data_IF_268450963619
#
_entry.id   IF_268450963619
#
_cell.length_a   1.000
_cell.length_b   1.000
_cell.length_c   1.000
_cell.angle_alpha   90.00
_cell.angle_beta   90.00
_cell.angle_gamma   90.00
#
_symmetry.space_group_name_H-M   'P 1'
#
loop_
_entity.id
_entity.type
_entity.pdbx_description
1 polymer ?
#
# COMPACT_ATOMS: atom_id res chain seq x y z
N UNK A 1 -5.03 -22.36 7.07
CA UNK A 1 -4.05 -22.24 6.24
C UNK A 1 -4.65 -21.05 5.20
N UNK A 2 -5.60 -20.51 5.00
CA UNK A 2 -6.22 -19.58 4.49
C UNK A 2 -5.49 -17.91 4.65
N UNK A 3 -4.95 -17.37 5.79
CA UNK A 3 -4.85 -16.15 5.95
C UNK A 3 -3.55 -15.84 5.51
N UNK A 4 -2.39 -16.56 5.38
CA UNK A 4 -0.90 -16.56 5.06
C UNK A 4 -1.74 -16.22 3.42
N UNK A 5 -1.68 -17.19 2.81
CA UNK A 5 -2.68 -16.76 1.03
C UNK A 5 -3.50 -15.81 1.12
N UNK A 6 -4.23 -15.56 1.70
CA UNK A 6 -4.64 -14.11 1.87
C UNK A 6 -3.91 -12.57 1.48
N UNK A 7 -2.84 -13.13 2.68
CA UNK A 7 -2.15 -11.75 2.30
C UNK A 7 -0.89 -11.56 1.49
N UNK A 8 -0.53 -13.12 1.23
CA UNK A 8 0.53 -13.00 -0.13
C UNK A 8 -0.39 -12.24 -1.07
N UNK A 9 -1.42 -12.35 -1.39
CA UNK A 9 -2.43 -12.27 -2.43
C UNK A 9 -2.95 -10.90 -2.74
N UNK A 10 -3.24 -10.28 -1.01
CA UNK A 10 -3.21 -8.80 -1.06
C UNK A 10 -2.36 -7.97 -0.80
N UNK A 11 -0.94 -8.25 -0.64
CA UNK A 11 0.23 -7.83 -1.07
C UNK A 11 0.69 -7.62 -2.78
N UNK A 12 0.48 -8.75 -3.07
CA UNK A 12 0.13 -8.85 -4.71
C UNK A 12 -0.66 -7.69 -5.54
N UNK A 13 -2.11 -7.77 -5.14
CA UNK A 13 -2.81 -6.80 -5.05
C UNK A 13 -2.23 -4.67 -5.35
N UNK A 14 -1.25 -4.96 -3.43
CA UNK A 14 -0.95 -3.53 -3.75
C UNK A 14 -0.03 -3.52 -4.58
N UNK A 15 0.78 -4.23 -4.80
CA UNK A 15 2.17 -3.87 -5.37
C UNK A 15 1.60 -3.72 -7.28
N UNK A 16 0.82 -4.37 -7.49
CA UNK A 16 0.15 -4.48 -9.25
C UNK A 16 -0.90 -3.24 -9.00
N UNK A 17 -1.62 -2.65 -8.18
CA UNK A 17 -1.64 -1.17 -7.41
C UNK A 17 -0.67 -0.20 -7.92
N UNK A 18 0.30 0.03 -6.95
CA UNK A 18 1.27 0.96 -6.63
C UNK A 18 2.11 1.13 -8.21
N UNK A 19 2.51 -0.18 -8.61
CA UNK A 19 2.85 -0.20 -9.88
C UNK A 19 2.04 0.36 -11.07
N UNK A 20 0.64 -0.20 -11.59
CA UNK A 20 -0.01 0.49 -12.38
C UNK A 20 -0.35 2.23 -11.84
N UNK A 21 -0.24 2.97 -10.51
CA UNK A 21 -0.21 4.19 -10.25
C UNK A 21 0.98 4.80 -11.26
N UNK A 22 2.14 4.17 -10.60
CA UNK A 22 3.40 4.81 -10.42
C UNK A 22 3.59 5.10 -12.11
N UNK A 23 2.77 4.16 -13.20
CA UNK A 23 2.96 3.78 -14.56
C UNK A 23 1.76 5.20 -15.25
N UNK A 24 1.20 5.26 -14.36
CA UNK A 24 -0.19 6.37 -14.65
C UNK A 24 0.33 8.10 -14.76
N UNK A 25 1.21 8.10 -13.36
CA UNK A 25 2.01 9.14 -13.02
C UNK A 25 2.95 9.86 -13.63
N UNK A 26 3.98 8.73 -14.21
CA UNK A 26 5.26 8.58 -15.49
C UNK A 26 4.67 9.03 -16.62
N UNK A 27 3.25 8.88 -16.84
CA UNK A 27 2.76 9.16 -18.36
C UNK A 27 2.18 10.55 -18.06
N UNK A 28 1.46 11.03 -17.17
CA UNK A 28 1.48 12.20 -16.38
C UNK A 28 2.64 13.74 -16.28
N UNK A 29 4.03 13.48 -16.08
CA UNK A 29 5.04 13.93 -15.87
C UNK A 29 5.88 14.04 -17.26
N UNK A 30 5.12 13.21 -17.83
CA UNK A 30 6.26 13.39 -19.25
C UNK A 30 5.38 14.35 -20.18
N UNK A 31 3.85 14.51 -20.07
CA UNK A 31 2.82 14.98 -20.94
C UNK A 31 3.21 16.49 -20.78
N UNK A 32 3.91 17.56 -19.99
CA UNK A 32 4.35 18.76 -19.99
C UNK A 32 3.19 19.93 -20.31
N UNK A 33 2.28 19.60 -19.38
CA UNK A 33 1.20 20.89 -19.00
C UNK A 33 -0.42 20.88 -19.95
N UNK A 34 -0.29 20.02 -20.28
CA UNK A 34 -1.65 19.52 -21.02
C UNK A 34 -2.79 19.38 -19.70
N UNK A 35 -3.53 19.81 -19.48
CA UNK A 35 -4.34 19.96 -18.41
C UNK A 35 -5.89 18.85 -18.50
N UNK A 36 -5.83 19.12 -19.91
CA UNK A 36 -6.88 17.87 -20.62
C UNK A 36 -6.38 16.85 -20.14
N UNK A 37 -5.20 16.19 -20.52
CA UNK A 37 -4.29 14.66 -19.74
C UNK A 37 -4.04 14.90 -18.69
N UNK A 38 -3.83 15.84 -18.11
CA UNK A 38 -3.78 15.38 -16.86
C UNK A 38 -5.40 15.61 -16.02
N UNK A 39 -6.21 15.88 -16.10
CA UNK A 39 -7.50 15.44 -16.09
C UNK A 39 -8.23 14.07 -16.11
N UNK A 40 -7.63 13.96 -17.42
CA UNK A 40 -7.67 12.58 -17.54
C UNK A 40 -6.84 11.19 -17.11
N UNK A 41 -6.14 11.67 -16.27
CA UNK A 41 -4.91 10.90 -15.67
C UNK A 41 -5.67 10.69 -14.67
N UNK A 42 -6.24 11.84 -13.52
CA UNK A 42 -6.59 12.05 -12.48
C UNK A 42 -8.02 11.29 -12.48
N UNK A 43 -8.79 11.30 -13.20
CA UNK A 43 -9.89 10.18 -13.35
C UNK A 43 -9.94 9.00 -13.59
N UNK A 44 -8.59 8.73 -13.94
CA UNK A 44 -8.26 7.09 -14.04
C UNK A 44 -7.78 6.63 -12.92
N UNK A 45 -6.58 7.31 -12.10
CA UNK A 45 -6.16 7.35 -11.07
C UNK A 45 -7.07 7.15 -9.71
N UNK A 46 -7.48 7.89 -9.43
CA UNK A 46 -8.54 8.23 -8.60
C UNK A 46 -9.20 6.91 -7.66
N UNK A 47 -9.94 6.58 -8.80
CA UNK A 47 -10.63 5.22 -8.74
C UNK A 47 -10.20 4.32 -8.05
N UNK A 48 -8.73 3.99 -8.35
CA UNK A 48 -8.15 2.87 -8.32
C UNK A 48 -7.34 2.94 -6.94
N UNK A 49 -7.12 4.20 -6.33
CA UNK A 49 -6.71 4.88 -5.44
C UNK A 49 -7.37 5.00 -4.18
N UNK A 50 -8.57 5.22 -4.77
CA UNK A 50 -9.91 4.74 -3.68
C UNK A 50 -10.21 2.55 -3.47
N UNK A 51 -9.93 2.09 -4.21
CA UNK A 51 -10.10 0.59 -4.38
C UNK A 51 -8.98 0.26 -3.35
N UNK A 52 -7.59 0.53 -3.61
CA UNK A 52 -6.30 0.03 -2.85
C UNK A 52 -6.60 0.47 -1.44
N UNK A 53 -7.31 1.67 -1.18
CA UNK A 53 -7.40 2.01 0.23
C UNK A 53 -8.36 1.52 0.63
N UNK A 54 -9.64 0.91 -0.02
CA UNK A 54 -10.59 -0.05 0.74
C UNK A 54 -9.94 -1.44 1.16
N UNK A 55 -9.33 -1.56 0.19
CA UNK A 55 -8.73 -2.94 0.39
C UNK A 55 -7.28 -3.06 1.49
N UNK A 56 -6.20 -2.27 1.68
CA UNK A 56 -5.54 -1.81 2.85
C UNK A 56 -6.27 -2.03 4.02
N UNK A 57 -7.23 -0.70 4.11
CA UNK A 57 -7.77 -0.52 5.82
C UNK A 57 -8.40 -2.25 5.94
N UNK A 58 -8.90 -2.93 5.04
CA UNK A 58 -9.56 -3.93 5.40
C UNK A 58 -8.60 -5.45 5.69
N UNK A 59 -7.36 -5.41 5.26
CA UNK A 59 -6.08 -5.94 5.31
C UNK A 59 -5.91 -5.44 6.89
N UNK A 60 -5.75 -4.50 7.11
CA UNK A 60 -5.02 -4.16 8.50
C UNK A 60 -5.65 -4.18 9.19
N UNK A 61 -6.97 -4.35 9.42
CA UNK A 61 -8.45 -4.80 10.48
C UNK A 61 -7.86 -6.14 10.60
N UNK A 62 -8.07 -7.02 10.14
CA UNK A 62 -8.01 -8.47 9.85
C UNK A 62 -6.23 -8.85 10.47
N UNK A 63 -5.48 -8.34 9.77
CA UNK A 63 -4.37 -8.69 11.09
C UNK A 63 -4.24 -8.22 11.91
N UNK A 64 -4.89 -7.40 12.52
CA UNK A 64 -4.83 -6.51 14.11
C UNK A 64 -5.43 -8.02 14.90
N UNK A 65 -6.91 -8.09 14.45
CA UNK A 65 -7.57 -8.91 14.82
C UNK A 65 -6.78 -10.30 14.86
N UNK A 66 -6.75 -10.98 13.40
CA UNK A 66 -6.42 -12.63 13.52
C UNK A 66 -5.04 -12.81 14.11
N UNK A 67 -4.16 -12.20 12.90
CA UNK A 67 -2.68 -12.69 12.82
C UNK A 67 -2.22 -12.50 14.08
N UNK A 68 -1.97 -10.75 14.48
CA UNK A 68 -1.18 -10.28 15.22
C UNK A 68 -0.98 -10.66 16.72
N UNK A 69 -2.35 -10.94 17.18
CA UNK A 69 -2.26 -11.68 18.59
C UNK A 69 -1.78 -13.39 18.62
N UNK A 70 -1.68 -14.06 17.02
CA UNK A 70 -1.22 -15.24 17.53
C UNK A 70 0.05 -15.51 17.58
N UNK A 71 1.00 -14.11 16.79
CA UNK A 71 2.51 -14.00 16.39
C UNK A 71 3.07 -13.10 17.34
N UNK A 72 2.75 -12.48 18.11
CA UNK A 72 3.12 -11.11 19.68
C UNK A 72 3.68 -11.93 20.44
N UNK A 73 3.55 -13.08 20.59
CA UNK A 73 4.19 -13.69 21.72
C UNK A 73 5.62 -14.29 21.58
N UNK A 74 5.95 -14.23 19.96
CA UNK A 74 7.64 -14.65 19.39
C UNK A 74 7.98 -13.43 18.86
N UNK A 75 6.67 -12.65 18.13
CA UNK A 75 7.36 -11.55 17.73
C UNK A 75 7.62 -10.24 17.90
N UNK A 76 7.26 -10.30 19.36
CA UNK A 76 6.67 -8.48 19.42
C UNK A 76 7.50 -7.84 18.89
N UNK A 77 8.43 -7.24 18.72
CA UNK A 77 9.27 -6.76 18.27
C UNK A 77 9.16 -6.00 16.96
N UNK A 78 8.82 -7.23 15.98
CA UNK A 78 8.19 -6.92 14.41
C UNK A 78 6.63 -6.84 14.56
N UNK A 79 5.97 -6.83 15.42
CA UNK A 79 4.55 -6.75 15.19
C UNK A 79 4.40 -5.28 15.58
N UNK A 80 5.27 -4.75 16.45
CA UNK A 80 5.33 -3.37 16.88
C UNK A 80 5.47 -2.93 15.74
N UNK A 81 6.87 -2.69 15.33
CA UNK A 81 7.31 -2.17 13.74
C UNK A 81 6.44 -2.39 12.68
N UNK A 82 5.67 -3.13 12.49
CA UNK A 82 4.64 -3.26 11.51
C UNK A 82 3.18 -2.50 11.87
N UNK A 83 2.65 -2.24 13.21
CA UNK A 83 1.97 -1.36 13.63
C UNK A 83 2.44 -0.12 13.24
N UNK A 84 3.45 0.16 13.60
CA UNK A 84 4.34 1.87 13.49
C UNK A 84 3.50 1.90 11.74
N UNK A 85 4.40 1.25 10.89
CA UNK A 85 4.40 1.35 9.34
C UNK A 85 2.98 1.42 9.07
N UNK A 86 1.84 0.59 9.92
CA UNK A 86 0.36 0.70 9.22
C UNK A 86 -0.42 2.13 9.65
N UNK A 87 0.19 2.52 11.12
CA UNK A 87 -0.08 3.79 11.47
C UNK A 87 0.20 4.96 10.39
N UNK A 88 1.08 4.68 10.10
CA UNK A 88 1.73 5.75 9.13
C UNK A 88 0.91 6.06 7.64
N UNK A 89 0.88 4.19 7.11
CA UNK A 89 0.33 4.30 5.88
C UNK A 89 -1.20 4.55 5.84
N UNK A 90 -1.84 4.87 7.31
CA UNK A 90 -3.60 4.95 7.55
C UNK A 90 -3.19 6.67 6.96
N UNK A 91 -2.07 7.56 7.78
CA UNK A 91 -2.38 8.95 7.60
C UNK A 91 -1.71 9.47 6.01
N UNK A 92 -1.22 8.63 5.61
CA UNK A 92 -0.94 9.17 3.67
C UNK A 92 -2.62 8.92 3.01
N UNK A 93 -2.84 7.52 3.73
CA UNK A 93 -4.25 7.25 2.81
C UNK A 93 -5.44 7.99 3.25
N UNK A 94 -5.49 8.94 4.81
CA UNK A 94 -6.43 10.22 4.88
C UNK A 94 -5.71 11.38 4.55
N UNK A 95 -4.35 11.42 3.77
CA UNK A 95 -4.38 12.82 3.14
C UNK A 95 -4.56 12.39 2.06
N UNK A 96 -4.46 11.53 1.30
CA UNK A 96 -5.27 10.83 0.02
C UNK A 96 -6.47 10.88 -0.07
N UNK A 97 -7.40 10.54 0.74
CA UNK A 97 -9.01 11.11 0.84
C UNK A 97 -8.93 12.29 0.56
N UNK A 98 -7.95 13.32 1.64
CA UNK A 98 -8.35 14.74 1.56
C UNK A 98 -8.19 15.31 0.20
N UNK A 99 -6.95 14.50 -0.41
CA UNK A 99 -6.58 15.31 -1.40
C UNK A 99 -7.61 14.97 -2.58
N UNK A 100 -8.84 14.09 -2.30
CA UNK A 100 -9.91 13.54 -3.50
C UNK A 100 -10.82 14.15 -3.64
N UNK A 101 -11.04 14.36 -2.57
CA UNK A 101 -12.16 15.70 -1.61
C UNK A 101 -12.36 16.66 -2.72
N UNK A 102 -11.22 17.34 -2.22
CA UNK A 102 -10.65 18.63 -3.02
C UNK A 102 -9.98 19.00 -4.41
N UNK A 103 -10.70 17.69 -5.23
CA UNK A 103 -10.49 17.56 -6.79
C UNK A 103 -11.95 18.15 -6.91
N UNK A 104 -12.25 18.98 -7.70
CA UNK A 104 -13.00 19.62 -8.56
C UNK A 104 -13.88 18.78 -8.84
N UNK A 105 -15.64 18.59 -8.26
CA UNK A 105 -16.28 18.42 -9.13
C UNK A 105 -16.42 17.95 -10.77
N UNK A 106 -16.81 19.08 -10.70
CA UNK A 106 -17.47 20.00 -12.42
C UNK A 106 -16.54 20.81 -12.72
N UNK A 107 -15.96 21.81 -12.44
CA UNK A 107 -15.58 23.03 -13.20
C UNK A 107 -14.71 23.42 -12.67
N UNK A 108 -13.72 23.64 -13.64
CA UNK A 108 -13.03 24.60 -14.18
C UNK A 108 -11.43 25.28 -13.59
N UNK A 109 -11.62 25.04 -12.45
CA UNK A 109 -9.95 25.10 -11.46
C UNK A 109 -9.64 24.17 -11.82
N UNK A 110 -8.70 24.53 -13.08
CA UNK A 110 -7.06 24.19 -13.48
C UNK A 110 -6.69 22.83 -12.45
N UNK A 111 -6.21 21.67 -12.80
CA UNK A 111 -5.61 20.94 -12.14
C UNK A 111 -4.12 21.36 -12.21
N UNK A 112 -3.38 21.58 -11.09
CA UNK A 112 -2.29 22.68 -11.75
C UNK A 112 -0.71 21.30 -11.57
N UNK A 113 0.07 21.07 -11.99
CA UNK A 113 1.23 20.06 -12.19
C UNK A 113 1.70 19.87 -10.53
N UNK A 114 1.19 20.74 -9.18
CA UNK A 114 1.22 20.52 -8.68
C UNK A 114 0.37 19.27 -7.65
N UNK A 115 -0.55 19.28 -8.47
CA UNK A 115 -1.88 18.22 -7.74
C UNK A 115 -1.19 16.91 -8.08
N UNK A 116 -0.65 16.85 -9.31
CA UNK A 116 0.25 15.44 -9.67
C UNK A 116 1.14 15.38 -9.30
N UNK A 117 2.00 16.30 -8.60
CA UNK A 117 3.00 16.17 -7.87
C UNK A 117 3.10 15.62 -6.07
N UNK A 118 2.32 16.15 -5.84
CA UNK A 118 1.76 15.53 -4.48
C UNK A 118 1.00 14.27 -4.33
N UNK A 119 0.29 14.40 -5.85
CA UNK A 119 -0.33 12.66 -5.65
C UNK A 119 0.88 11.47 -5.83
N UNK A 120 1.86 12.19 -7.11
CA UNK A 120 2.66 11.17 -6.95
C UNK A 120 4.00 10.69 -5.68
N UNK A 121 3.88 12.13 -4.56
CA UNK A 121 4.61 12.01 -3.55
C UNK A 121 3.86 11.38 -2.74
N UNK A 122 2.39 10.60 -2.54
CA UNK A 122 1.48 9.99 -1.71
C UNK A 122 1.84 8.57 -2.24
N UNK A 123 1.96 8.29 -3.86
CA UNK A 123 2.15 7.49 -4.01
C UNK A 123 3.67 6.40 -3.59
N UNK A 124 4.60 7.48 -3.83
CA UNK A 124 6.03 7.64 -3.71
C UNK A 124 5.86 6.58 -2.13
N UNK A 125 5.66 7.46 -1.37
CA UNK A 125 4.98 7.21 0.53
C UNK A 125 4.91 5.69 0.91
N UNK A 126 3.49 5.79 -0.33
CA UNK A 126 3.24 4.44 0.32
C UNK A 126 3.81 2.98 -0.07
N UNK A 127 4.64 3.33 -1.54
CA UNK A 127 5.23 2.19 -2.09
C UNK A 127 6.45 2.16 -0.88
N UNK A 128 6.80 3.13 -0.30
CA UNK A 128 8.63 2.84 0.35
C UNK A 128 7.87 1.85 1.96
N UNK A 129 6.90 2.53 2.25
CA UNK A 129 5.92 1.99 3.76
C UNK A 129 5.92 0.19 3.13
N UNK A 130 5.28 0.30 2.29
CA UNK A 130 4.89 -1.15 1.39
C UNK A 130 6.54 -1.91 1.40
N UNK A 131 7.40 -1.55 0.70
CA UNK A 131 8.51 -2.07 0.85
C UNK A 131 9.47 -2.55 2.11
N UNK A 132 8.93 -1.55 2.99
CA UNK A 132 9.93 -1.61 4.79
C UNK A 132 8.84 -2.59 5.03
N UNK A 133 7.66 -2.93 5.04
CA UNK A 133 6.75 -3.93 5.85
C UNK A 133 6.77 -4.94 5.42
N UNK A 134 7.35 -5.39 4.00
CA UNK A 134 7.63 -6.71 3.10
C UNK A 134 9.13 -6.94 3.95
N UNK A 135 9.47 -6.07 3.76
CA UNK A 135 11.09 -6.26 4.34
C UNK A 135 10.93 -7.35 5.76
N UNK A 136 10.07 -6.61 6.81
CA UNK A 136 10.02 -7.35 8.12
C UNK A 136 9.16 -8.27 8.31
N UNK A 137 8.18 -8.37 7.26
CA UNK A 137 7.46 -9.59 6.90
C UNK A 137 8.17 -10.98 6.60
N UNK A 138 9.05 -10.44 5.58
CA UNK A 138 10.07 -11.63 5.34
C UNK A 138 10.83 -12.48 6.60
N UNK A 139 11.42 -11.24 6.95
CA UNK A 139 12.59 -11.69 8.32
C UNK A 139 11.36 -12.80 9.20
N UNK A 140 10.29 -11.92 9.54
CA UNK A 140 9.05 -12.34 10.35
C UNK A 140 8.27 -14.25 9.85
N UNK A 141 8.72 -14.50 7.95
CA UNK A 141 8.26 -15.33 7.52
C UNK A 141 9.94 -16.60 7.54
N UNK A 142 10.91 -15.89 7.49
CA UNK A 142 12.16 -16.60 7.72
C UNK A 142 11.85 -17.59 8.97
N UNK A 143 12.16 -16.44 10.23
CA UNK A 143 12.39 -16.90 11.53
C UNK A 143 10.92 -18.39 11.82
N UNK A 144 9.38 -17.11 11.23
CA UNK A 144 8.79 -18.49 11.73
C UNK A 144 8.90 -19.89 10.74
N UNK A 145 9.13 -20.20 9.61
CA UNK A 145 9.58 -21.23 8.93
C UNK A 145 10.64 -22.19 9.65
N UNK A 146 11.57 -21.60 10.30
CA UNK A 146 12.17 -22.26 11.51
C UNK A 146 12.24 -22.60 12.20
N UNK A 147 10.84 -21.97 13.24
CA UNK A 147 10.10 -22.41 14.19
C UNK A 147 8.66 -23.00 14.19
N UNK A 148 8.39 -23.32 12.91
CA UNK A 148 7.16 -23.94 12.85
C UNK A 148 8.05 -25.40 11.97
N UNK A 149 9.22 -25.23 11.18
CA UNK A 149 9.65 -26.01 10.40
C UNK A 149 11.45 -26.49 11.01
N UNK A 150 11.56 -27.10 12.36
CA UNK A 150 12.98 -26.89 12.81
C UNK A 150 13.47 -27.65 12.39
N UNK A 151 14.09 -27.48 11.56
CA UNK A 151 15.42 -28.08 10.86
C UNK A 151 15.00 -29.13 9.53
N UNK A 152 15.61 -29.19 8.88
CA UNK A 152 15.64 -30.33 7.59
C UNK A 152 15.41 -31.10 8.27
N UNK A 153 14.17 -31.85 7.90
CA UNK A 153 13.16 -33.02 7.72
C UNK A 153 14.61 -33.88 6.54
N UNK A 154 15.67 -33.73 7.14
CA UNK A 154 16.34 -34.85 6.59
C UNK A 154 15.05 -36.60 6.49
N UNK A 155 14.05 -36.61 5.52
CA UNK A 155 14.01 -37.36 5.20
C UNK A 155 14.81 -38.15 4.43
N UNK A 156 15.14 -39.54 4.60
CA UNK A 156 16.26 -40.37 4.21
C UNK A 156 16.46 -39.94 2.83
#
# INVERSE_FOLDING_TARGET
MGLLSELTYTHMEVFTALDAMERALSRARRSREDKAEVGAILREVVPQALLLRQRLKASFEREREHLYPRVRRIFGSEVEEIGGLKRYADQILDQLDHFIDELPSTGEDRPHPVRLAYLALLFDELAELYEMRTEIERRFYECYSTIVFPGGATTD
#
